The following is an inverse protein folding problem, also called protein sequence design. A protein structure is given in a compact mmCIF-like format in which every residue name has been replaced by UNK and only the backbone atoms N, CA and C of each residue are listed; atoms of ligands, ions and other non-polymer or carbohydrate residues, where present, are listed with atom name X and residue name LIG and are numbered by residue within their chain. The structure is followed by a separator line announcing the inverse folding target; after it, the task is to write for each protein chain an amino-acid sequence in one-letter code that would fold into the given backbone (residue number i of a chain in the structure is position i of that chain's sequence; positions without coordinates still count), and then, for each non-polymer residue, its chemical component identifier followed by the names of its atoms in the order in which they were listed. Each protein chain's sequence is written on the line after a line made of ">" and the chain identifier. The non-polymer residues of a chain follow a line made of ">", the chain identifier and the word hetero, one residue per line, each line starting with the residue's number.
data_IF_260073088304
#
_entry.id   IF_260073088304
#
_cell.length_a   1.000
_cell.length_b   1.000
_cell.length_c   1.000
_cell.angle_alpha   90.00
_cell.angle_beta   90.00
_cell.angle_gamma   90.00
#
_symmetry.space_group_name_H-M   'P 1'
#
loop_
_entity.id
_entity.type
_entity.pdbx_description
1 polymer ?
#
# COMPACT_ATOMS: atom_id res chain seq x y z
N UNK A 1 -55.52 48.53 8.59
CA UNK A 1 -55.16 47.44 8.86
C UNK A 1 -54.73 46.56 8.12
N UNK A 2 -55.78 46.53 6.79
CA UNK A 2 -55.05 45.25 6.08
C UNK A 2 -53.99 45.04 5.62
N UNK A 3 -53.18 46.60 4.95
CA UNK A 3 -51.83 46.47 4.52
C UNK A 3 -50.65 46.15 5.77
N UNK A 4 -51.16 46.78 6.79
CA UNK A 4 -50.50 46.56 8.01
C UNK A 4 -50.32 44.98 8.90
N UNK A 5 -51.06 44.32 8.31
CA UNK A 5 -51.17 42.89 8.40
C UNK A 5 -50.61 41.76 7.54
N UNK A 6 -50.34 42.53 6.38
CA UNK A 6 -49.74 41.91 5.56
C UNK A 6 -48.50 41.95 5.82
N UNK A 7 -47.68 42.66 5.79
CA UNK A 7 -46.32 43.36 6.23
C UNK A 7 -46.00 42.63 7.58
N UNK A 8 -46.77 42.57 8.44
CA UNK A 8 -46.24 40.99 9.28
C UNK A 8 -45.85 39.86 9.27
N UNK A 9 -47.02 39.26 8.12
CA UNK A 9 -47.30 38.47 7.76
C UNK A 9 -45.89 37.82 7.11
N UNK A 10 -45.68 39.22 6.07
CA UNK A 10 -43.84 38.56 5.45
C UNK A 10 -43.00 38.83 5.80
N UNK A 11 -43.03 39.20 7.34
CA UNK A 11 -41.83 39.15 8.17
C UNK A 11 -41.72 37.84 8.99
N UNK A 12 -42.86 37.45 9.29
CA UNK A 12 -42.66 35.77 10.04
C UNK A 12 -42.06 34.91 9.05
N UNK A 13 -42.43 35.04 7.89
CA UNK A 13 -41.94 34.09 6.79
C UNK A 13 -40.44 34.20 6.38
N UNK A 14 -39.62 34.77 6.96
CA UNK A 14 -38.22 35.37 6.59
C UNK A 14 -36.95 34.70 7.62
N UNK A 15 -37.41 34.24 8.71
CA UNK A 15 -36.81 33.23 9.82
C UNK A 15 -37.07 31.95 9.66
N UNK A 16 -35.77 31.78 8.29
CA UNK A 16 -35.75 30.08 7.92
C UNK A 16 -34.95 29.96 8.55
N UNK A 17 -35.43 29.03 9.63
CA UNK A 17 -34.44 28.12 10.55
C UNK A 17 -33.63 27.33 9.74
N UNK A 18 -32.31 27.61 9.34
CA UNK A 18 -31.47 26.84 8.80
C UNK A 18 -31.06 25.94 9.79
N UNK A 19 -30.85 25.64 10.81
CA UNK A 19 -30.99 24.49 11.55
C UNK A 19 -31.13 23.40 11.40
N UNK A 20 -33.16 23.59 11.31
CA UNK A 20 -34.02 22.33 11.32
C UNK A 20 -33.10 21.22 9.78
N UNK A 21 -32.43 21.83 8.71
CA UNK A 21 -32.12 21.37 7.32
C UNK A 21 -30.68 20.68 8.02
N UNK A 22 -29.93 20.82 8.98
CA UNK A 22 -28.69 20.73 8.89
C UNK A 22 -28.83 19.24 9.38
N UNK A 23 -29.67 18.15 9.18
CA UNK A 23 -29.81 16.69 9.45
C UNK A 23 -28.62 16.11 9.35
N UNK A 24 -27.58 16.07 10.12
CA UNK A 24 -26.21 15.18 10.12
C UNK A 24 -26.77 13.74 9.92
N UNK A 25 -26.44 13.09 8.81
CA UNK A 25 -27.06 11.47 8.98
C UNK A 25 -26.45 11.11 10.22
N UNK A 26 -26.90 10.35 11.59
CA UNK A 26 -26.11 9.33 12.49
C UNK A 26 -26.34 8.41 12.03
N UNK A 27 -26.88 7.83 11.20
CA UNK A 27 -26.63 6.17 10.56
C UNK A 27 -25.83 6.20 9.27
N UNK A 28 -24.89 7.28 8.80
CA UNK A 28 -23.72 6.93 7.79
C UNK A 28 -22.47 7.78 8.26
N UNK A 29 -21.99 6.93 8.20
CA UNK A 29 -20.22 6.95 8.54
C UNK A 29 -20.08 8.34 7.92
N UNK A 30 -19.18 9.48 8.61
CA UNK A 30 -18.71 10.59 7.49
C UNK A 30 -17.39 10.77 8.06
N UNK A 31 -16.99 11.64 7.25
CA UNK A 31 -15.33 11.86 7.80
C UNK A 31 -15.20 13.01 9.10
N UNK A 32 -16.44 13.84 9.42
CA UNK A 32 -17.11 14.34 10.11
C UNK A 32 -17.06 13.73 12.04
N UNK A 33 -17.84 12.30 11.87
CA UNK A 33 -18.45 11.96 12.48
C UNK A 33 -18.02 10.11 13.25
N UNK A 34 -16.55 10.09 11.93
CA UNK A 34 -15.66 8.56 12.04
C UNK A 34 -14.26 8.73 13.10
N UNK A 35 -13.75 9.57 13.10
CA UNK A 35 -12.34 10.40 13.67
C UNK A 35 -12.70 10.90 14.92
N UNK A 36 -13.29 9.77 16.34
CA UNK A 36 -13.72 10.13 17.19
C UNK A 36 -12.14 9.76 18.69
N UNK A 37 -11.97 8.55 18.49
CA UNK A 37 -11.15 7.59 19.27
C UNK A 37 -9.98 7.02 18.76
N UNK A 38 -8.98 6.89 19.57
CA UNK A 38 -7.81 5.87 19.30
C UNK A 38 -7.76 4.57 18.27
N UNK A 39 -9.06 3.90 18.87
CA UNK A 39 -9.80 3.08 18.48
C UNK A 39 -10.32 2.85 16.84
N UNK A 40 -10.48 4.40 16.11
CA UNK A 40 -11.03 4.57 15.09
C UNK A 40 -10.00 5.04 14.06
N UNK A 41 -8.37 5.39 14.55
CA UNK A 41 -7.18 5.81 13.67
C UNK A 41 -6.73 3.98 13.76
N UNK A 42 -6.63 3.12 14.71
CA UNK A 42 -6.41 1.93 14.71
C UNK A 42 -6.84 1.03 13.80
N UNK A 43 -8.50 1.11 13.89
CA UNK A 43 -9.25 -0.09 13.29
C UNK A 43 -8.99 0.64 11.75
N UNK A 44 -8.86 1.88 11.24
CA UNK A 44 -8.89 2.55 10.49
C UNK A 44 -7.38 2.11 9.12
N UNK A 45 -6.65 2.11 10.38
CA UNK A 45 -5.13 1.79 9.75
C UNK A 45 -5.02 0.37 9.33
N UNK A 46 -5.67 -0.59 9.82
CA UNK A 46 -5.74 -2.12 9.68
C UNK A 46 -6.76 -1.63 7.97
N UNK A 47 -7.53 -1.52 8.08
CA UNK A 47 -8.03 -1.45 6.79
C UNK A 47 -6.61 -1.00 5.86
N UNK A 48 -5.90 0.09 5.85
CA UNK A 48 -4.81 0.68 4.68
C UNK A 48 -3.92 -0.72 4.59
N UNK A 49 -3.46 -1.73 5.52
CA UNK A 49 -3.05 -2.82 5.33
C UNK A 49 -3.95 -4.16 4.26
N UNK A 50 -4.56 -3.86 3.98
CA UNK A 50 -5.88 -4.10 2.88
C UNK A 50 -5.37 -4.04 1.67
N UNK A 51 -5.86 -2.53 2.23
CA UNK A 51 -5.59 -1.71 0.55
C UNK A 51 -4.19 -1.51 0.28
N UNK A 52 -3.33 -1.64 0.74
CA UNK A 52 -1.80 -1.92 0.67
C UNK A 52 -1.49 -3.15 -0.15
N UNK A 53 -2.04 -4.39 0.77
CA UNK A 53 -1.76 -5.72 0.03
C UNK A 53 -2.64 -5.95 -1.45
N UNK A 54 -3.53 -5.31 -1.48
CA UNK A 54 -4.21 -5.05 -2.42
C UNK A 54 -3.47 -3.93 -3.84
N UNK A 55 -3.11 -3.24 -3.37
CA UNK A 55 -2.29 -2.11 -4.25
C UNK A 55 -0.77 -3.04 -4.82
N UNK A 56 -0.14 -3.25 -3.70
CA UNK A 56 1.38 -4.10 -4.27
C UNK A 56 1.21 -5.43 -4.97
N UNK A 57 -0.10 -5.98 -5.05
CA UNK A 57 -0.41 -7.48 -5.63
C UNK A 57 -0.47 -7.41 -6.92
N UNK A 58 0.82 -7.14 -7.78
CA UNK A 58 1.34 -7.01 -9.45
C UNK A 58 2.57 -7.39 -9.72
N UNK A 59 2.60 -8.19 -10.72
CA UNK A 59 3.67 -8.36 -11.28
C UNK A 59 4.11 -7.23 -12.23
N UNK A 60 2.63 -6.63 -12.72
CA UNK A 60 3.47 -5.85 -13.91
C UNK A 60 4.59 -4.91 -14.06
N UNK A 61 4.65 -4.29 -12.89
CA UNK A 61 5.65 -3.05 -12.74
C UNK A 61 7.47 -3.93 -12.12
N UNK A 62 7.10 -4.83 -11.66
CA UNK A 62 8.61 -5.80 -11.24
C UNK A 62 8.94 -6.61 -12.76
N UNK A 63 8.43 -7.93 -12.62
CA UNK A 63 8.99 -9.24 -12.91
C UNK A 63 8.63 -9.08 -14.67
N UNK A 64 7.05 -8.62 -14.52
CA UNK A 64 7.01 -8.43 -16.39
C UNK A 64 7.92 -7.52 -16.86
N UNK A 65 8.59 -6.62 -16.83
CA UNK A 65 9.52 -5.43 -17.05
C UNK A 65 11.24 -6.43 -16.87
N UNK A 66 11.15 -7.11 -16.89
CA UNK A 66 12.23 -7.80 -16.21
C UNK A 66 12.76 -9.17 -17.33
N UNK A 67 13.67 -9.49 -16.88
CA UNK A 67 13.90 -10.89 -17.19
C UNK A 67 14.02 -12.23 -16.98
N UNK A 68 13.01 -11.89 -15.72
CA UNK A 68 13.00 -12.86 -15.11
C UNK A 68 12.43 -14.31 -15.74
N UNK A 69 10.79 -13.79 -16.28
CA UNK A 69 9.75 -14.53 -16.76
C UNK A 69 9.65 -14.38 -18.14
N UNK A 70 9.21 -14.86 -18.65
CA UNK A 70 8.85 -15.05 -20.64
C UNK A 70 6.97 -15.00 -20.61
N UNK A 71 6.77 -15.01 -21.25
CA UNK A 71 5.43 -15.23 -21.48
C UNK A 71 4.96 -17.10 -21.81
N UNK A 72 4.07 -17.69 -20.74
CA UNK A 72 3.55 -19.08 -21.31
C UNK A 72 3.29 -19.55 -22.21
N UNK A 73 2.12 -20.69 -22.01
CA UNK A 73 1.98 -20.86 -23.65
C UNK A 73 0.90 -20.63 -23.81
N UNK A 74 0.03 -20.32 -22.96
CA UNK A 74 -1.96 -19.77 -22.66
C UNK A 74 -1.71 -18.36 -22.37
N UNK A 75 -0.75 -17.72 -22.53
CA UNK A 75 -0.77 -15.99 -21.88
C UNK A 75 0.39 -15.69 -23.72
N UNK A 76 -0.81 -14.40 -24.07
CA UNK A 76 0.10 -13.43 -24.66
C UNK A 76 1.85 -12.34 -24.22
N UNK A 77 2.67 -11.63 -24.81
CA UNK A 77 3.32 -11.49 -24.44
C UNK A 77 2.24 -9.60 -23.85
N UNK A 78 2.98 -9.45 -22.55
CA UNK A 78 2.33 -7.92 -22.29
C UNK A 78 2.63 -7.04 -23.40
N UNK A 79 2.44 -5.66 -22.50
CA UNK A 79 2.42 -4.41 -22.94
C UNK A 79 3.96 -4.16 -22.18
N UNK A 80 4.00 -4.25 -20.99
CA UNK A 80 5.25 -4.17 -20.37
C UNK A 80 6.45 -5.34 -20.63
N UNK A 81 6.46 -6.47 -21.05
CA UNK A 81 7.61 -7.06 -21.12
C UNK A 81 8.08 -6.86 -22.92
N UNK A 82 6.74 -6.37 -23.97
CA UNK A 82 7.47 -5.94 -24.86
C UNK A 82 7.95 -4.54 -24.88
N UNK A 83 8.00 -3.95 -23.89
CA UNK A 83 8.75 -2.41 -23.61
C UNK A 83 8.10 -1.72 -24.56
N UNK A 84 6.70 -1.69 -24.34
CA UNK A 84 5.74 -1.01 -25.82
C UNK A 84 4.27 -0.41 -24.67
N UNK A 85 4.33 0.16 -23.43
CA UNK A 85 3.53 0.82 -22.94
C UNK A 85 3.52 2.52 -23.25
N UNK A 86 2.31 2.79 -23.58
CA UNK A 86 1.80 3.90 -24.10
C UNK A 86 0.71 4.49 -22.74
N UNK A 87 0.10 5.43 -22.93
CA UNK A 87 -0.74 5.83 -22.20
C UNK A 87 -2.25 5.30 -22.36
N UNK A 88 -2.71 4.73 -23.22
CA UNK A 88 -3.64 4.01 -23.29
C UNK A 88 -3.48 2.38 -22.71
N UNK A 89 -2.14 1.43 -22.81
CA UNK A 89 -2.24 0.40 -22.17
C UNK A 89 -1.18 0.26 -21.30
N UNK A 90 -0.93 1.41 -20.37
CA UNK A 90 -0.24 1.62 -18.87
C UNK A 90 -1.13 1.53 -17.94
N UNK A 91 -0.98 0.90 -16.79
CA UNK A 91 -1.82 1.10 -15.73
C UNK A 91 -1.69 2.31 -15.14
N UNK A 92 -3.02 2.13 -14.22
CA UNK A 92 -3.50 3.52 -14.32
C UNK A 92 -2.87 3.77 -12.20
N UNK A 93 -2.55 4.67 -11.64
CA UNK A 93 -2.03 5.01 -10.36
C UNK A 93 -3.31 5.29 -9.04
N UNK A 94 -4.54 4.71 -9.51
CA UNK A 94 -5.68 5.56 -8.91
C UNK A 94 -5.66 4.77 -7.38
N UNK A 95 -5.10 3.61 -7.55
CA UNK A 95 -5.05 2.42 -6.30
C UNK A 95 -4.02 2.90 -5.31
N UNK A 96 -2.71 3.83 -5.99
CA UNK A 96 -1.57 4.12 -5.04
C UNK A 96 -2.09 5.57 -4.20
N UNK A 97 -2.41 6.45 -4.99
CA UNK A 97 -3.03 7.60 -4.49
C UNK A 97 -4.43 7.34 -3.59
N UNK A 98 -5.16 6.81 -3.80
CA UNK A 98 -6.43 5.99 -2.32
C UNK A 98 -5.44 5.50 -1.53
N UNK A 99 -4.32 4.84 -1.20
CA UNK A 99 -3.64 4.36 -0.52
C UNK A 99 -3.02 5.50 0.37
N UNK A 100 -2.63 6.59 -0.18
CA UNK A 100 -1.49 7.64 -0.05
C UNK A 100 -3.00 8.34 0.91
N UNK A 101 -4.16 8.88 -0.13
CA UNK A 101 -4.93 9.20 0.79
C UNK A 101 -5.81 9.04 2.11
N UNK A 102 -5.45 7.97 2.18
CA UNK A 102 -5.97 7.22 3.80
C UNK A 102 -4.53 7.19 4.71
N UNK A 103 -3.49 6.73 4.24
CA UNK A 103 -2.09 7.36 5.01
C UNK A 103 -2.18 9.14 5.64
N UNK A 104 -2.99 9.54 4.67
CA UNK A 104 -2.92 11.23 5.38
C UNK A 104 -3.89 11.24 6.10
N UNK A 105 -5.37 10.50 6.05
CA UNK A 105 -5.92 10.57 7.09
C UNK A 105 -5.83 10.26 8.01
N UNK A 106 -4.63 8.75 8.27
CA UNK A 106 -4.27 8.55 9.88
C UNK A 106 -3.41 9.67 10.28
N UNK A 107 -2.26 10.27 9.33
CA UNK A 107 -1.31 11.94 9.88
C UNK A 107 -2.22 12.13 10.65
N UNK A 108 -3.00 12.99 9.85
CA UNK A 108 -3.87 14.21 10.00
C UNK A 108 -4.64 13.83 11.45
N UNK A 109 -5.32 12.85 11.31
CA UNK A 109 -6.56 12.34 12.91
C UNK A 109 -5.30 12.08 14.23
N UNK A 110 -4.63 11.43 13.66
CA UNK A 110 -3.94 10.54 14.88
C UNK A 110 -2.85 12.04 14.96
N UNK A 111 -2.83 12.56 14.78
CA UNK A 111 -2.54 14.08 15.63
C UNK A 111 -3.48 14.62 16.36
N UNK A 112 -4.30 15.01 15.75
CA UNK A 112 -5.67 15.29 16.92
C UNK A 112 -6.37 14.62 17.70
N UNK A 113 -6.63 13.65 17.28
CA UNK A 113 -7.17 12.69 18.75
C UNK A 113 -6.38 12.33 19.44
N UNK A 114 -7.07 12.41 20.96
CA UNK A 114 -6.23 12.07 22.08
C UNK A 114 -6.36 10.52 22.15
N UNK A 115 -4.65 9.82 22.63
CA UNK A 115 -4.73 8.93 22.87
C UNK A 115 -3.91 8.48 24.19
N UNK A 116 -5.02 6.81 24.72
CA UNK A 116 -4.28 6.95 26.26
C UNK A 116 -3.45 6.63 26.64
N UNK A 117 -2.66 5.74 25.65
CA UNK A 117 -0.89 5.85 25.70
C UNK A 117 -0.36 6.60 23.88
N UNK A 118 0.57 7.08 24.64
CA UNK A 118 1.47 7.81 23.65
C UNK A 118 2.26 7.02 22.59
N UNK A 119 3.18 5.83 23.24
CA UNK A 119 3.65 4.90 22.06
C UNK A 119 2.42 4.00 21.49
N UNK A 120 0.78 3.92 21.06
CA UNK A 120 0.14 3.36 20.65
C UNK A 120 -0.33 4.99 19.21
N UNK A 121 0.25 5.48 19.76
CA UNK A 121 -0.07 6.71 19.34
C UNK A 121 0.70 7.02 17.67
N UNK A 122 2.23 6.81 18.48
CA UNK A 122 3.47 7.12 17.73
C UNK A 122 3.70 5.70 16.42
N UNK A 123 3.06 4.98 17.23
CA UNK A 123 3.19 3.48 16.22
C UNK A 123 1.90 3.70 15.33
N UNK A 124 0.96 4.34 15.34
CA UNK A 124 -0.08 4.48 14.48
C UNK A 124 0.39 5.75 13.10
N UNK A 125 1.32 6.22 13.46
CA UNK A 125 1.53 7.44 12.87
C UNK A 125 2.67 6.62 12.30
N UNK A 126 3.61 5.89 12.81
CA UNK A 126 4.99 5.64 12.31
C UNK A 126 4.49 4.69 11.46
N UNK A 127 3.39 3.89 10.97
CA UNK A 127 2.80 3.05 10.05
C UNK A 127 2.54 3.68 8.79
N UNK A 128 1.65 4.57 9.51
CA UNK A 128 0.86 5.76 8.30
C UNK A 128 2.41 5.79 7.39
N UNK A 129 3.38 7.03 8.06
CA UNK A 129 4.60 7.08 7.23
C UNK A 129 4.59 6.06 6.07
N UNK A 130 5.09 5.04 7.12
CA UNK A 130 6.03 3.75 6.56
C UNK A 130 4.91 3.52 5.31
N UNK A 131 3.82 3.14 5.78
CA UNK A 131 3.29 3.00 4.00
C UNK A 131 2.91 3.61 3.29
N UNK A 132 2.68 5.34 3.76
CA UNK A 132 2.84 6.44 2.57
C UNK A 132 4.41 6.67 2.04
N UNK A 133 5.45 6.13 2.66
CA UNK A 133 6.81 6.16 1.77
C UNK A 133 6.89 4.70 1.03
N UNK A 134 6.51 4.11 1.34
CA UNK A 134 6.58 2.40 0.32
C UNK A 134 6.00 2.70 -0.75
N UNK A 135 4.89 3.06 -0.86
CA UNK A 135 3.56 3.69 -2.04
C UNK A 135 4.08 4.67 -2.67
N UNK A 136 4.74 5.72 -1.98
CA UNK A 136 5.64 6.61 -2.97
C UNK A 136 7.00 5.93 -3.71
N UNK A 137 7.54 5.18 -3.10
CA UNK A 137 8.93 4.51 -3.48
C UNK A 137 7.95 2.97 -4.90
N UNK A 138 7.26 2.73 -4.40
CA UNK A 138 6.28 2.07 -5.98
C UNK A 138 5.93 2.96 -6.95
N UNK A 139 5.75 3.87 -6.51
CA UNK A 139 5.27 5.20 -7.81
C UNK A 139 6.61 5.93 -8.13
N UNK A 140 7.55 6.39 -7.44
CA UNK A 140 8.40 6.78 -7.96
C UNK A 140 9.10 5.26 -8.96
N UNK A 141 9.32 4.27 -8.71
CA UNK A 141 10.08 3.41 -9.55
C UNK A 141 8.84 2.77 -10.44
N UNK A 142 7.87 3.21 -10.86
CA UNK A 142 6.94 3.21 -11.84
C UNK A 142 7.11 4.00 -12.85
N UNK A 143 6.75 5.32 -12.21
CA UNK A 143 6.15 6.42 -13.34
C UNK A 143 7.59 7.51 -13.31
N UNK A 144 8.34 7.14 -12.35
CA UNK A 144 9.53 8.56 -12.13
C UNK A 144 8.71 9.45 -11.48
N UNK A 145 8.89 10.98 -12.30
CA UNK A 145 8.28 11.88 -11.83
C UNK A 145 6.47 11.91 -11.47
N UNK A 146 5.97 11.91 -10.47
CA UNK A 146 4.85 11.76 -9.75
C UNK A 146 4.18 12.99 -8.75
N UNK A 147 2.99 13.36 -8.83
CA UNK A 147 2.52 14.17 -7.80
C UNK A 147 2.32 13.70 -6.44
N UNK A 148 2.80 14.78 -5.70
CA UNK A 148 3.31 14.85 -3.94
C UNK A 148 1.93 15.44 -3.21
N UNK A 149 0.91 14.47 -3.04
CA UNK A 149 0.04 15.16 -1.79
C UNK A 149 0.16 14.60 -0.49
N UNK A 150 0.35 15.29 0.33
CA UNK A 150 0.43 15.27 2.11
C UNK A 150 -0.83 15.02 2.56
N UNK A 151 -1.99 16.03 1.97
CA UNK A 151 -3.02 16.49 2.93
C UNK A 151 -4.26 15.09 1.97
N UNK A 152 -5.15 15.02 2.83
CA UNK A 152 -6.05 14.51 2.39
C UNK A 152 -7.21 14.94 1.83
N UNK A 153 -7.74 14.41 0.51
CA UNK A 153 -8.73 15.19 -0.13
C UNK A 153 -10.55 14.90 0.69
N UNK A 154 -10.73 16.00 1.24
CA UNK A 154 -12.01 16.10 2.39
C UNK A 154 -12.93 17.35 1.94
N UNK A 155 -12.89 17.77 0.58
CA UNK A 155 -13.75 19.12 -0.06
C UNK A 155 -14.09 18.50 -1.24
N UNK A 156 -14.89 19.16 -2.43
CA UNK A 156 -14.82 18.81 -3.40
C UNK A 156 -14.06 20.27 -4.47
N UNK A 157 -13.49 20.67 -3.80
CA UNK A 157 -12.28 21.80 -4.29
C UNK A 157 -11.13 21.12 -4.17
N UNK A 158 -10.80 20.40 -5.65
CA UNK A 158 -9.77 19.37 -5.68
C UNK A 158 -8.54 20.36 -6.46
N UNK A 159 -7.73 20.61 -5.86
CA UNK A 159 -6.29 20.98 -6.66
C UNK A 159 -5.64 19.82 -6.90
N UNK A 160 -5.25 19.39 -8.04
CA UNK A 160 -4.67 18.58 -8.67
C UNK A 160 -3.42 19.39 -9.06
N UNK A 161 -2.30 18.45 -8.56
CA UNK A 161 -0.97 19.02 -8.18
C UNK A 161 -0.03 18.50 -9.68
N UNK A 162 0.92 19.38 -10.34
CA UNK A 162 1.18 18.76 -10.85
C UNK A 162 2.48 17.23 -10.49
N UNK A 163 2.67 17.25 -11.27
CA UNK A 163 4.29 15.93 -11.19
C UNK A 163 5.23 16.56 -10.24
N UNK A 164 5.77 16.24 -9.55
CA UNK A 164 7.48 16.53 -8.95
C UNK A 164 8.12 15.67 -9.46
N UNK A 165 9.17 16.48 -9.78
CA UNK A 165 10.55 15.77 -10.11
C UNK A 165 11.44 14.31 -9.40
N UNK A 166 11.78 13.06 -9.92
CA UNK A 166 11.55 12.82 -9.09
C UNK A 166 12.74 12.69 -7.62
N UNK A 167 13.46 13.46 -7.94
CA UNK A 167 14.30 13.52 -6.66
C UNK A 167 14.00 14.02 -5.65
N UNK A 168 12.75 15.12 -5.74
CA UNK A 168 11.64 16.07 -4.67
C UNK A 168 10.92 14.32 -3.90
N UNK A 169 10.24 13.52 -4.90
CA UNK A 169 9.43 12.63 -4.49
C UNK A 169 10.61 11.02 -3.83
N UNK A 170 11.64 11.28 -4.02
CA UNK A 170 12.70 10.74 -3.36
C UNK A 170 12.98 11.09 -1.78
N UNK A 171 13.08 12.65 -1.71
CA UNK A 171 13.23 13.13 -0.97
C UNK A 171 12.16 12.85 0.30
N UNK A 172 11.19 13.03 -0.22
CA UNK A 172 9.57 13.01 0.35
C UNK A 172 9.44 11.42 0.94
N UNK A 173 9.96 10.27 0.39
CA UNK A 173 9.72 9.24 0.81
C UNK A 173 10.92 8.81 2.02
N UNK A 174 12.40 9.92 1.61
CA UNK A 174 13.31 9.45 3.14
C UNK A 174 13.03 10.00 4.36
N UNK A 175 11.97 11.75 3.71
CA UNK A 175 11.44 12.34 4.61
C UNK A 175 9.89 10.98 5.73
N UNK A 176 9.13 10.40 5.08
CA UNK A 176 8.69 9.90 5.79
C UNK A 176 9.27 8.41 6.59
N UNK A 177 10.39 7.82 5.99
CA UNK A 177 11.07 6.80 6.40
C UNK A 177 11.55 7.21 7.30
N UNK A 178 12.44 8.56 7.56
CA UNK A 178 12.90 8.94 8.83
C UNK A 178 11.75 9.30 9.21
N UNK A 179 10.80 9.54 9.65
CA UNK A 179 9.38 10.25 10.54
C UNK A 179 9.19 8.79 11.34
N UNK A 180 9.01 7.48 10.50
CA UNK A 180 8.25 6.55 11.01
C UNK A 180 9.43 6.06 11.77
N UNK A 181 11.03 5.90 11.94
CA UNK A 181 12.16 5.22 12.22
C UNK A 181 12.33 5.93 13.33
N UNK A 182 11.74 7.51 13.61
CA UNK A 182 11.68 8.11 14.89
C UNK A 182 10.25 7.87 15.82
N UNK A 183 9.16 7.44 15.06
CA UNK A 183 7.84 7.46 15.74
C UNK A 183 7.90 5.54 16.28
N UNK A 184 8.83 5.46 15.73
CA UNK A 184 8.38 3.55 16.25
C UNK A 184 9.05 3.33 17.60
N UNK A 185 8.03 2.85 18.83
CA UNK A 185 8.33 3.10 20.16
C UNK A 185 9.18 2.00 20.40
N UNK A 186 8.85 0.79 19.68
CA UNK A 186 9.55 -0.65 19.77
C UNK A 186 10.72 -0.78 18.84
N UNK A 187 11.94 -0.96 18.90
CA UNK A 187 13.53 -1.31 18.44
C UNK A 187 13.50 -2.54 17.63
N UNK A 188 12.24 -3.06 17.45
CA UNK A 188 11.93 -4.63 17.18
C UNK A 188 11.03 -5.18 16.13
N UNK A 189 10.74 -6.03 15.97
CA UNK A 189 9.10 -6.51 15.72
C UNK A 189 8.21 -6.50 16.79
N UNK A 190 6.94 -6.30 16.71
CA UNK A 190 5.68 -6.47 17.15
C UNK A 190 5.09 -7.99 16.85
N UNK A 191 5.01 -7.50 15.69
CA UNK A 191 4.59 -8.48 14.60
C UNK A 191 5.16 -8.01 13.10
N UNK A 192 5.58 -8.97 12.40
CA UNK A 192 6.34 -9.11 10.49
C UNK A 192 5.39 -8.72 9.96
N UNK A 193 4.25 -9.00 9.74
CA UNK A 193 3.01 -8.34 9.05
C UNK A 193 2.82 -6.82 8.80
N UNK A 194 2.91 -6.47 10.00
CA UNK A 194 2.77 -4.90 10.26
C UNK A 194 4.63 -3.99 10.37
N UNK A 195 4.23 -2.76 9.56
CA UNK A 195 5.60 -2.20 9.74
C UNK A 195 5.89 -2.29 11.34
N UNK A 196 7.43 -1.83 11.23
CA UNK A 196 8.36 -1.36 12.64
C UNK A 196 9.78 -1.02 11.98
N UNK A 197 10.31 -0.87 13.32
CA UNK A 197 11.48 -0.12 12.70
C UNK A 197 12.82 -0.63 12.37
N UNK A 198 12.15 -1.83 12.04
CA UNK A 198 13.68 -2.85 10.98
C UNK A 198 12.88 -2.76 9.66
N UNK A 199 11.39 -2.45 9.35
CA UNK A 199 11.06 -2.76 8.18
C UNK A 199 11.12 -1.58 7.69
N UNK A 200 11.18 -0.15 8.43
CA UNK A 200 11.53 1.34 7.85
C UNK A 200 12.79 1.69 7.46
N UNK A 201 13.85 0.60 8.57
CA UNK A 201 15.30 0.52 7.73
C UNK A 201 15.31 -0.25 6.58
N UNK A 202 14.87 -1.38 6.25
CA UNK A 202 14.75 -2.17 5.02
C UNK A 202 14.54 -1.22 3.68
N UNK A 203 13.31 -0.49 4.25
CA UNK A 203 12.45 0.42 3.34
C UNK A 203 13.37 1.61 2.52
N UNK A 204 14.00 2.12 3.64
CA UNK A 204 15.39 3.23 4.02
C UNK A 204 16.41 2.45 2.97
N UNK A 205 17.12 1.64 3.14
CA UNK A 205 18.19 0.89 2.48
C UNK A 205 18.01 0.73 1.39
N UNK A 206 16.54 0.20 0.56
CA UNK A 206 15.94 0.14 -0.95
C UNK A 206 16.21 1.27 -1.57
N UNK A 207 15.46 2.56 -1.03
CA UNK A 207 15.34 3.48 -1.29
C UNK A 207 16.85 4.68 -2.00
N UNK A 208 17.46 4.38 -0.69
CA UNK A 208 18.95 4.88 -0.81
C UNK A 208 19.83 4.23 -2.09
N UNK A 209 19.66 2.95 -1.95
CA UNK A 209 20.24 1.93 -3.12
C UNK A 209 20.04 2.62 -4.69
N UNK A 210 18.66 2.98 -4.31
CA UNK A 210 18.06 3.46 -5.84
C UNK A 210 18.16 4.89 -6.05
N UNK A 211 18.06 5.85 -4.75
CA UNK A 211 18.67 7.41 -4.86
C UNK A 211 20.14 7.43 -5.58
N UNK A 212 21.10 6.28 -5.10
CA UNK A 212 22.62 6.16 -5.15
C UNK A 212 22.76 5.74 -6.79
N UNK A 213 22.00 4.80 -7.24
CA UNK A 213 22.18 4.22 -8.54
C UNK A 213 21.53 4.99 -9.46
N UNK A 214 20.30 5.79 -9.19
CA UNK A 214 19.51 6.40 -10.10
C UNK A 214 19.43 7.67 -10.61
N UNK A 215 19.26 8.68 -9.33
CA UNK A 215 19.36 9.93 -8.82
C UNK A 215 20.53 10.31 -8.71
N UNK A 216 21.68 10.23 -9.06
CA UNK A 216 22.97 10.34 -8.94
C UNK A 216 23.39 10.22 -7.38
N UNK A 217 22.68 9.88 -6.53
CA UNK A 217 23.23 10.42 -4.83
C UNK A 217 24.38 9.95 -4.51
N UNK A 218 24.93 8.75 -5.33
CA UNK A 218 26.84 8.71 -4.82
C UNK A 218 26.74 7.41 -4.18
N UNK A 219 28.31 8.04 -3.54
CA UNK A 219 29.00 7.26 -2.03
C UNK A 219 28.38 7.40 -0.88
N UNK A 220 27.59 9.15 -1.11
CA UNK A 220 26.90 8.60 0.33
C UNK A 220 25.85 8.69 0.43
N UNK A 221 25.07 8.39 -0.54
CA UNK A 221 23.93 7.30 -0.40
C UNK A 221 24.35 5.96 -0.01
N UNK A 222 24.83 5.34 -0.74
CA UNK A 222 25.51 4.47 -0.21
C UNK A 222 26.24 3.65 0.94
N UNK A 223 27.03 5.18 1.85
CA UNK A 223 27.05 4.69 3.09
C UNK A 223 25.89 4.46 4.00
N UNK A 224 24.98 5.98 3.76
CA UNK A 224 24.10 5.62 4.50
C UNK A 224 23.12 4.46 4.70
N UNK A 225 22.76 3.71 3.32
CA UNK A 225 21.86 2.80 2.66
C UNK A 225 22.32 1.12 3.67
N UNK A 226 23.74 1.23 3.76
CA UNK A 226 25.12 -0.12 4.29
C UNK A 226 24.58 0.70 5.96
N UNK A 227 24.56 1.31 6.68
CA UNK A 227 23.95 1.55 8.12
C UNK A 227 22.69 1.29 8.39
N UNK A 228 22.07 1.58 7.46
CA UNK A 228 20.55 1.33 7.50
C UNK A 228 20.50 -0.34 7.65
N UNK A 229 21.32 -0.70 6.20
CA UNK A 229 21.12 -2.13 6.27
C UNK A 229 21.25 -2.93 7.48
N UNK A 230 22.38 -2.44 8.16
CA UNK A 230 23.07 -3.29 9.19
C UNK A 230 21.52 -3.02 10.57
N UNK A 231 20.66 -1.85 10.57
CA UNK A 231 20.08 -1.83 11.54
C UNK A 231 18.81 -2.47 11.01
N UNK A 232 18.27 -2.61 9.72
CA UNK A 232 17.58 -3.39 8.93
C UNK A 232 17.46 -5.26 10.02
N UNK A 233 18.65 -5.24 9.52
CA UNK A 233 18.52 -7.14 9.97
C UNK A 233 19.10 -7.46 11.60
N UNK A 234 19.03 -6.04 12.31
CA UNK A 234 19.13 -6.34 13.57
C UNK A 234 17.42 -7.36 14.41
N UNK A 235 17.94 -8.28 14.51
CA UNK A 235 16.88 -9.13 15.34
C UNK A 235 16.47 -10.13 14.23
N UNK A 236 17.12 -10.61 12.95
CA UNK A 236 16.89 -11.58 11.99
C UNK A 236 18.26 -12.27 12.00
N UNK A 237 17.49 -13.72 11.39
CA UNK A 237 18.88 -14.31 10.91
C UNK A 237 18.84 -15.00 9.84
N UNK A 238 19.86 -15.73 9.07
CA UNK A 238 19.54 -17.01 8.19
C UNK A 238 18.74 -17.92 9.05
N UNK A 239 18.08 -18.53 8.25
CA UNK A 239 17.89 -20.26 8.65
C UNK A 239 18.73 -20.93 7.72
N UNK A 240 18.84 -21.59 8.85
CA UNK A 240 20.12 -22.84 8.45
C UNK A 240 19.46 -24.20 7.20
N UNK A 241 17.74 -24.09 6.89
CA UNK A 241 17.00 -24.27 6.44
C UNK A 241 16.74 -23.90 5.47
N UNK A 242 16.78 -23.91 3.96
CA UNK A 242 16.43 -22.92 2.95
C UNK A 242 14.94 -22.87 2.64
N UNK A 243 14.50 -24.29 2.66
CA UNK A 243 12.85 -24.47 2.45
C UNK A 243 12.28 -23.96 3.49
N UNK A 244 12.54 -23.52 4.63
CA UNK A 244 11.78 -23.26 5.98
C UNK A 244 11.70 -21.64 5.51
N UNK A 245 12.14 -20.69 4.57
CA UNK A 245 12.12 -19.55 4.03
C UNK A 245 10.77 -19.69 3.19
N UNK A 246 10.40 -20.81 2.61
CA UNK A 246 8.92 -20.56 1.89
C UNK A 246 7.61 -21.26 2.64
N UNK A 247 8.41 -21.79 3.46
CA UNK A 247 6.97 -22.52 4.67
C UNK A 247 6.73 -21.98 5.72
N UNK A 248 7.60 -20.99 6.46
CA UNK A 248 7.61 -21.11 7.54
C UNK A 248 6.77 -19.21 7.46
N UNK A 249 5.59 -19.27 8.49
CA UNK A 249 5.14 -17.85 8.53
C UNK A 249 6.42 -17.03 9.25
N UNK A 250 6.47 -15.80 9.02
CA UNK A 250 7.16 -14.70 10.06
C UNK A 250 8.45 -15.43 10.24
N UNK A 251 9.14 -16.21 9.41
CA UNK A 251 10.31 -16.97 9.27
C UNK A 251 11.44 -15.76 9.89
N UNK A 252 12.43 -16.78 10.38
CA UNK A 252 13.39 -15.72 11.19
C UNK A 252 13.98 -14.57 10.37
N UNK A 253 14.00 -15.06 8.76
CA UNK A 253 14.92 -14.26 8.14
C UNK A 253 13.84 -12.95 7.53
N UNK A 254 12.35 -13.17 7.61
CA UNK A 254 11.54 -12.09 7.17
C UNK A 254 11.38 -11.09 8.07
N UNK A 255 11.78 -9.64 7.27
CA UNK A 255 11.95 -8.56 8.32
C UNK A 255 9.75 -8.20 7.85
N UNK A 256 9.47 -7.77 6.35
CA UNK A 256 8.47 -7.53 6.48
C UNK A 256 7.84 -7.66 5.70
N UNK A 257 6.81 -8.71 5.84
CA UNK A 257 5.63 -9.43 4.91
C UNK A 257 4.06 -9.04 5.07
N UNK A 258 3.52 -9.19 3.55
CA UNK A 258 2.30 -9.07 3.16
C UNK A 258 1.25 -10.18 3.88
N UNK A 259 0.64 -10.14 4.43
CA UNK A 259 -0.09 -11.54 5.14
C UNK A 259 -1.55 -11.14 4.28
N UNK A 260 -1.66 -12.66 4.32
CA UNK A 260 -2.88 -12.83 3.19
C UNK A 260 -3.52 -14.42 3.97
N UNK A 261 -4.74 -14.08 4.28
CA UNK A 261 -5.40 -14.99 5.01
C UNK A 261 -6.30 -15.88 4.10
N UNK A 262 -7.43 -17.05 3.90
CA UNK A 262 -7.69 -17.45 3.45
C UNK A 262 -9.73 -17.10 3.49
N UNK A 263 -9.85 -17.12 5.04
CA UNK A 263 -11.04 -16.46 5.44
C UNK A 263 -11.14 -14.97 5.24
N UNK A 264 -9.92 -14.35 5.48
CA UNK A 264 -10.48 -13.11 4.83
C UNK A 264 -11.06 -12.46 3.45
N UNK A 265 -11.10 -13.36 2.60
CA UNK A 265 -11.59 -12.85 1.03
C UNK A 265 -12.93 -12.69 0.87
N UNK A 266 -13.22 -12.02 0.77
CA UNK A 266 -14.76 -11.61 -0.09
C UNK A 266 -14.87 -11.45 -1.53
N UNK A 267 -15.75 -11.77 -2.49
CA UNK A 267 -15.89 -11.55 -3.19
C UNK A 267 -16.98 -9.85 -3.25
N UNK A 268 -17.35 -9.00 -5.02
CA UNK A 268 -17.15 -7.91 -4.81
C UNK A 268 -18.72 -8.04 -3.93
N UNK A 269 -19.55 -8.79 -3.98
CA UNK A 269 -20.75 -8.63 -3.07
C UNK A 269 -20.61 -9.13 -2.30
N UNK A 270 -19.79 -8.88 -1.27
CA UNK A 270 -19.48 -9.28 0.21
C UNK A 270 -19.77 -10.76 0.57
N UNK A 271 -19.49 -11.47 -0.57
CA UNK A 271 -19.81 -13.37 -0.05
C UNK A 271 -18.29 -13.68 0.61
N UNK A 272 -18.01 -14.23 1.33
CA UNK A 272 -16.86 -14.98 1.73
C UNK A 272 -16.42 -16.43 0.93
N UNK A 273 -15.52 -15.59 -0.05
CA UNK A 273 -15.35 -16.84 -0.96
C UNK A 273 -14.01 -18.16 -0.48
N UNK A 274 -14.79 -18.88 -0.13
CA UNK A 274 -14.70 -20.37 0.70
C UNK A 274 -13.60 -20.88 -0.12
N UNK A 275 -13.68 -21.43 -1.90
CA UNK A 275 -13.40 -22.23 -2.29
C UNK A 275 -12.09 -21.42 -3.64
N UNK A 276 -11.55 -19.93 -3.20
CA UNK A 276 -10.43 -19.43 -3.98
C UNK A 276 -9.32 -20.04 -4.12
N UNK A 277 -8.78 -20.22 -5.57
CA UNK A 277 -7.64 -19.97 -5.89
C UNK A 277 -6.73 -18.51 -6.11
N UNK A 278 -7.79 -17.48 -5.52
CA UNK A 278 -6.80 -16.56 -5.16
C UNK A 278 -6.68 -15.99 -4.46
N UNK A 279 -5.33 -16.77 -3.43
CA UNK A 279 -4.51 -16.61 -2.98
C UNK A 279 -3.40 -15.61 -2.85
N UNK A 280 -3.22 -14.79 -2.13
CA UNK A 280 -2.14 -13.87 -2.24
C UNK A 280 -1.44 -13.48 -3.49
N UNK A 281 -0.67 -13.32 -3.78
CA UNK A 281 0.36 -12.49 -4.89
C UNK A 281 -0.91 -13.17 -6.78
N UNK A 282 -0.30 -11.69 -7.13
CA UNK A 282 -0.64 -12.13 -8.56
C UNK A 282 -0.27 -13.30 -9.49
N UNK A 283 1.05 -13.93 -8.78
CA UNK A 283 1.30 -15.06 -9.34
C UNK A 283 1.09 -16.18 -7.97
N UNK A 284 0.82 -16.52 -9.01
CA UNK A 284 0.01 -18.15 -8.29
C UNK A 284 0.74 -19.06 -8.58
N UNK A 285 0.65 -19.91 -8.13
CA UNK A 285 1.69 -21.06 -8.81
C UNK A 285 1.03 -22.35 -9.68
N UNK A 286 -0.10 -21.82 -10.21
CA UNK A 286 -0.94 -22.38 -10.87
C UNK A 286 -0.40 -21.42 -12.43
N UNK A 287 -0.20 -20.37 -12.16
CA UNK A 287 0.11 -19.26 -13.41
C UNK A 287 1.44 -19.41 -13.77
N UNK A 288 2.33 -20.22 -12.66
CA UNK A 288 4.08 -20.14 -13.05
C UNK A 288 4.22 -21.51 -13.25
N UNK A 289 3.77 -22.34 -12.85
CA UNK A 289 4.18 -22.94 -12.67
C UNK A 289 3.49 -24.45 -13.48
N UNK A 290 2.77 -24.37 -14.66
CA UNK A 290 2.37 -25.71 -15.49
C UNK A 290 2.75 -25.72 -16.52
N UNK A 291 3.49 -26.69 -16.75
CA UNK A 291 3.11 -27.29 -18.39
C UNK A 291 3.00 -28.83 -18.35
N UNK A 292 2.98 -29.72 -17.37
CA UNK A 292 3.03 -31.19 -17.02
C UNK A 292 1.67 -31.49 -16.43
N UNK A 293 0.72 -31.77 -17.39
CA UNK A 293 -0.61 -32.19 -16.81
C UNK A 293 -0.81 -33.21 -15.45
N UNK A 294 0.31 -34.15 -15.61
CA UNK A 294 0.49 -35.34 -14.99
C UNK A 294 0.34 -34.91 -13.76
N UNK A 295 1.45 -33.68 -13.39
CA UNK A 295 1.22 -33.18 -11.97
C UNK A 295 0.39 -32.05 -11.54
N UNK A 296 -0.44 -31.43 -12.31
CA UNK A 296 -1.32 -30.54 -12.27
C UNK A 296 -2.48 -30.96 -10.70
N UNK A 297 -2.47 -32.42 -10.58
CA UNK A 297 -3.52 -32.68 -9.51
C UNK A 297 -2.23 -32.38 -8.05
N UNK A 298 -1.06 -32.87 -8.30
CA UNK A 298 -0.41 -32.71 -6.86
C UNK A 298 -0.04 -31.59 -6.59
N UNK A 299 -0.48 -30.24 -6.96
CA UNK A 299 -0.54 -29.16 -6.56
C UNK A 299 -1.66 -28.57 -6.21
N UNK A 300 -1.26 -28.37 -5.05
CA UNK A 300 -2.69 -28.35 -4.05
C UNK A 300 -3.44 -27.15 -4.51
N UNK A 301 -3.42 -26.31 -5.23
CA UNK A 301 -4.14 -24.89 -5.94
C UNK A 301 -4.22 -25.01 -7.13
N UNK A 302 -4.19 -26.36 -7.87
CA UNK A 302 -4.19 -26.60 -9.75
C UNK A 302 -5.41 -26.59 -9.89
N UNK A 303 -6.87 -26.88 -8.36
CA UNK A 303 -8.22 -27.45 -8.42
C UNK A 303 -8.48 -26.21 -10.09
N UNK A 304 -9.17 -26.89 -11.04
CA UNK A 304 -10.03 -25.79 -11.75
C UNK A 304 -8.79 -25.51 -13.07
N UNK A 305 -7.80 -26.06 -13.58
CA UNK A 305 -6.81 -25.85 -14.79
C UNK A 305 -5.87 -25.13 -14.37
N UNK A 306 -4.27 -25.41 -14.17
CA UNK A 306 -3.21 -24.64 -14.56
C UNK A 306 -3.03 -24.22 -15.54
N UNK A 307 -2.98 -22.84 -15.37
CA UNK A 307 -2.24 -21.98 -16.61
C UNK A 307 -0.89 -21.86 -16.54
N UNK A 308 -0.34 -22.17 -18.32
CA UNK A 308 1.30 -21.67 -17.97
C UNK A 308 1.35 -20.33 -18.23
N UNK A 309 1.13 -19.07 -17.79
CA UNK A 309 0.58 -17.58 -17.71
C UNK A 309 1.98 -17.40 -17.96
N UNK A 310 2.95 -17.66 -17.16
CA UNK A 310 4.30 -16.76 -17.03
C UNK A 310 5.27 -18.33 -17.22
N UNK A 311 6.68 -18.05 -17.39
CA UNK A 311 7.35 -19.46 -17.35
C UNK A 311 8.93 -18.67 -17.03
N UNK A 312 9.71 -19.19 -16.50
CA UNK A 312 10.91 -18.64 -16.53
C UNK A 312 11.59 -18.61 -17.76
N UNK A 313 12.08 -17.50 -17.92
CA UNK A 313 12.93 -17.16 -19.57
C UNK A 313 14.06 -17.91 -19.64
N UNK A 314 14.64 -18.59 -20.69
CA UNK A 314 15.94 -18.68 -20.89
C UNK A 314 17.21 -18.15 -20.10
N UNK A 315 17.40 -17.14 -20.10
CA UNK A 315 18.39 -16.59 -19.29
C UNK A 315 17.83 -16.54 -18.35
N UNK A 316 17.05 -16.71 -17.07
CA UNK A 316 16.97 -17.30 -15.85
C UNK A 316 17.21 -18.96 -15.53
N UNK A 317 16.87 -19.80 -17.02
CA UNK A 317 17.12 -20.98 -16.78
C UNK A 317 18.78 -21.55 -16.57
N UNK A 318 19.42 -20.44 -17.77
CA UNK A 318 20.93 -20.81 -17.66
C UNK A 318 22.15 -20.19 -16.71
N UNK A 319 21.47 -19.73 -15.62
CA UNK A 319 21.83 -19.37 -14.05
C UNK A 319 21.85 -20.44 -13.25
#
# INVERSE_FOLDING_TARGET
>A
YIKTISLIVIVFFTSSCSKILDVKPVSTITSENYWNTENDVTGYLTGIYYDLRSSVNTTFYMEDRGDTFSPGLESGLSSAWQQNLTSSNAPNWIGYYNLIHHCNLVIKYGNIISFTNGNNKNRALAEAHFIRAFTYFWLLRSWGDVPIVLEPTESDQIVLPSRAPQGQVMDQILNDVNLAITLFPESGFVNKSRASKPAAYALKTDALLWKAKVLAGGDASLSEALVSADLAMAGVSLDPNFANIFSAKNGQEVIFSLYFKREEMFDQAGKKIEKSDQYGSTLKPRDIFVSDATNVNEIAFSRGGARSAYAPSQKFRDL
#
